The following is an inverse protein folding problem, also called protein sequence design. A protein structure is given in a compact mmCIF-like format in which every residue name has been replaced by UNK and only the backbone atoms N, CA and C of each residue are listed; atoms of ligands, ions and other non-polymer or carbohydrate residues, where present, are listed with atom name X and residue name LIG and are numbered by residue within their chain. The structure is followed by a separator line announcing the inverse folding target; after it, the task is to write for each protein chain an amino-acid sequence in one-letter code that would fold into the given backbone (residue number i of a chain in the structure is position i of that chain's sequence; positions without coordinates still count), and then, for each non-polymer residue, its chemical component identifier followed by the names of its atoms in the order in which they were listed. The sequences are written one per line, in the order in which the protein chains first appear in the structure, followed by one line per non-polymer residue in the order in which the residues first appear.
data_IF_688293704008
#
_entry.id   IF_688293704008
#
_cell.length_a   1.000
_cell.length_b   1.000
_cell.length_c   1.000
_cell.angle_alpha   90.00
_cell.angle_beta   90.00
_cell.angle_gamma   90.00
#
_symmetry.space_group_name_H-M   'P 1'
#
loop_
_entity.id
_entity.type
_entity.pdbx_description
1 polymer ?
#
# COMPACT_ATOMS: atom_id res chain seq x y z
N UNK A 1 -8.32 2.10 8.09
CA UNK A 1 -7.34 3.12 9.13
C UNK A 1 -6.51 3.45 7.85
N UNK A 2 -6.05 4.39 7.44
CA UNK A 2 -5.18 5.17 6.95
C UNK A 2 -3.92 5.52 7.65
N UNK A 3 -3.07 5.16 8.06
CA UNK A 3 -1.64 5.60 8.65
C UNK A 3 -0.43 6.42 7.77
N UNK A 4 0.05 7.45 8.10
CA UNK A 4 1.09 8.37 7.69
C UNK A 4 2.01 8.78 8.46
N UNK A 5 3.34 9.29 7.81
CA UNK A 5 4.52 10.02 8.47
C UNK A 5 5.56 10.36 7.47
N UNK A 6 6.28 11.21 7.59
CA UNK A 6 7.01 11.89 6.35
C UNK A 6 8.39 10.49 5.64
N UNK A 7 7.77 9.69 5.95
CA UNK A 7 8.18 8.21 5.59
C UNK A 7 7.69 7.61 4.50
N UNK A 8 6.19 7.60 4.62
CA UNK A 8 5.40 6.50 4.21
C UNK A 8 3.83 7.11 4.23
N UNK A 9 3.05 6.61 3.74
CA UNK A 9 1.78 6.35 3.47
C UNK A 9 1.40 5.09 3.46
N UNK A 10 0.34 4.85 4.13
CA UNK A 10 -0.41 3.18 4.24
C UNK A 10 -1.89 3.42 4.65
N UNK A 11 -2.81 2.07 3.72
CA UNK A 11 -3.60 2.19 4.07
C UNK A 11 -4.65 0.61 4.28
N UNK A 12 -5.14 0.32 5.60
CA UNK A 12 -5.85 -1.19 5.45
C UNK A 12 -4.92 -1.70 6.51
N UNK A 13 -3.96 -1.30 7.64
CA UNK A 13 -3.02 -1.89 8.36
C UNK A 13 -3.89 -2.99 9.38
N UNK A 14 -3.28 -3.92 9.51
CA UNK A 14 -3.57 -5.58 10.25
C UNK A 14 -2.74 -6.44 10.43
N UNK A 15 -2.24 -6.92 11.75
CA UNK A 15 -1.23 -7.86 11.77
C UNK A 15 0.32 -7.54 11.42
N UNK A 16 0.78 -6.00 11.88
CA UNK A 16 1.98 -5.42 11.05
C UNK A 16 2.13 -5.40 9.46
N UNK A 17 1.08 -5.90 8.89
CA UNK A 17 1.19 -5.70 7.03
C UNK A 17 0.03 -4.45 6.52
N UNK A 18 0.32 -4.19 5.45
CA UNK A 18 -0.71 -3.14 4.99
C UNK A 18 -1.01 -3.71 3.56
N UNK A 19 -2.50 -3.37 3.75
CA UNK A 19 -3.20 -3.11 2.28
C UNK A 19 -2.80 -2.76 1.17
N UNK A 20 -2.45 -1.39 1.21
CA UNK A 20 -1.60 -0.62 0.86
C UNK A 20 -0.87 -0.12 1.70
N UNK A 21 0.46 0.08 1.14
CA UNK A 21 2.14 1.28 1.32
C UNK A 21 2.32 1.57 0.61
N UNK A 22 3.21 2.91 0.57
CA UNK A 22 3.57 3.86 -0.44
C UNK A 22 4.93 4.41 0.25
N UNK A 23 6.18 4.58 0.11
CA UNK A 23 7.21 5.36 0.29
C UNK A 23 7.15 6.85 0.04
N UNK A 24 7.54 7.61 1.29
CA UNK A 24 7.39 9.21 1.12
C UNK A 24 8.14 9.29 -0.61
N UNK A 25 8.50 8.95 -1.45
CA UNK A 25 8.99 9.26 -2.67
C UNK A 25 7.66 9.13 -3.49
N UNK A 26 6.75 7.92 -2.95
CA UNK A 26 5.33 8.10 -3.82
C UNK A 26 6.03 7.18 -5.41
N UNK A 27 7.61 6.34 -5.03
CA UNK A 27 8.27 5.52 -6.63
C UNK A 27 8.13 4.00 -5.81
N UNK A 28 7.85 3.59 -4.71
CA UNK A 28 7.78 2.02 -4.51
C UNK A 28 6.22 1.85 -3.31
N UNK A 29 5.89 0.30 -3.81
CA UNK A 29 4.47 0.28 -2.85
C UNK A 29 4.87 -1.48 -2.68
N UNK A 30 4.14 -1.61 -1.62
CA UNK A 30 3.61 -2.89 -0.90
C UNK A 30 2.30 -3.06 -0.94
N UNK A 31 1.94 -4.35 -1.27
CA UNK A 31 0.50 -4.79 -1.07
C UNK A 31 0.62 -6.10 -0.47
N UNK A 32 -0.70 -6.13 0.65
CA UNK A 32 -0.43 -7.59 1.49
C UNK A 32 -1.79 -7.93 1.42
N UNK A 33 -2.49 -8.69 1.96
CA UNK A 33 -3.82 -9.54 2.26
C UNK A 33 -3.67 -8.79 3.94
N UNK A 34 -5.25 -8.44 4.23
CA UNK A 34 -5.15 -7.61 5.70
C UNK A 34 -6.67 -7.71 6.21
N UNK A 35 -6.60 -8.17 7.51
CA UNK A 35 -8.34 -7.81 8.25
C UNK A 35 -8.86 -7.03 8.15
N UNK A 36 -8.87 -5.95 7.58
CA UNK A 36 -9.44 -4.39 7.75
C UNK A 36 -10.02 -4.64 6.75
N UNK A 37 -9.77 -4.68 5.79
CA UNK A 37 -10.92 -5.30 4.36
C UNK A 37 -10.40 -6.56 3.56
N UNK A 38 -10.15 -7.64 4.21
CA UNK A 38 -9.85 -9.10 3.86
C UNK A 38 -9.68 -8.76 2.33
N UNK A 39 -8.79 -8.52 1.98
CA UNK A 39 -8.32 -7.84 0.63
C UNK A 39 -7.30 -9.20 0.29
N UNK A 40 -6.97 -9.36 -0.99
CA UNK A 40 -5.82 -10.20 -1.32
C UNK A 40 -5.19 -8.76 -2.30
N UNK A 41 -3.55 -9.43 -2.19
CA UNK A 41 -2.58 -8.54 -2.52
C UNK A 41 -3.04 -7.77 -3.72
N UNK A 42 -3.27 -6.25 -4.06
CA UNK A 42 -3.69 -5.33 -5.16
C UNK A 42 -2.25 -5.61 -6.47
N UNK A 43 -1.40 -6.16 -6.50
CA UNK A 43 -0.38 -6.24 -7.24
C UNK A 43 0.05 -7.74 -7.87
N UNK A 44 -0.10 -7.87 -9.06
CA UNK A 44 0.11 -9.38 -9.89
C UNK A 44 1.45 -9.29 -10.19
N UNK A 45 2.45 -8.08 -10.61
CA UNK A 45 3.78 -7.93 -10.85
C UNK A 45 4.46 -8.44 -9.93
N UNK A 46 4.19 -8.56 -8.58
CA UNK A 46 5.15 -9.25 -7.80
C UNK A 46 4.96 -10.02 -6.76
N UNK A 47 5.12 -10.76 -5.60
CA UNK A 47 4.53 -11.99 -4.86
C UNK A 47 3.80 -10.67 -3.63
N UNK A 48 2.98 -11.27 -3.01
CA UNK A 48 2.42 -10.51 -1.33
C UNK A 48 3.46 -9.83 -0.54
N UNK A 49 3.58 -8.67 -0.42
CA UNK A 49 4.61 -8.21 0.48
C UNK A 49 5.86 -7.83 0.13
N UNK A 50 6.28 -7.95 -0.97
CA UNK A 50 6.96 -7.53 -2.16
C UNK A 50 7.05 -6.55 -2.46
N UNK A 51 7.92 -5.76 -3.19
CA UNK A 51 7.83 -4.17 -3.23
C UNK A 51 7.42 -4.38 -5.00
N UNK A 52 6.42 -3.45 -5.29
CA UNK A 52 6.22 -2.85 -6.92
C UNK A 52 7.01 -1.91 -6.83
N UNK A 53 7.19 -1.31 -8.58
CA UNK A 53 7.29 0.07 -8.80
C UNK A 53 6.13 0.81 -9.37
N UNK A 54 5.98 2.27 -8.99
CA UNK A 54 5.06 3.29 -8.82
C UNK A 54 5.02 3.74 -10.38
N UNK A 55 4.61 3.79 -11.40
CA UNK A 55 4.55 5.03 -12.72
C UNK A 55 3.96 6.47 -12.45
N UNK A 56 2.81 6.35 -11.86
CA UNK A 56 2.32 7.53 -10.68
C UNK A 56 1.41 7.60 -9.92
N UNK A 57 1.18 8.57 -9.15
CA UNK A 57 -0.13 8.58 -8.59
C UNK A 57 -0.86 9.66 -8.80
N UNK A 58 -2.35 9.64 -8.81
CA UNK A 58 -2.87 10.67 -8.45
C UNK A 58 -3.90 10.28 -7.52
N UNK A 59 -4.25 11.50 -7.15
CA UNK A 59 -5.26 11.65 -5.70
C UNK A 59 -6.57 12.96 -6.95
N UNK A 60 -7.55 12.60 -6.30
CA UNK A 60 -8.99 12.95 -6.90
C UNK A 60 -10.23 13.81 -5.94
N UNK A 61 -10.52 14.73 -5.91
CA UNK A 61 -11.49 15.35 -4.89
C UNK A 61 -12.46 15.41 -5.71
N UNK A 62 -14.00 15.06 -4.80
CA UNK A 62 -15.14 16.04 -5.17
C UNK A 62 -15.69 17.25 -5.05
#
# INVERSE_FOLDING_TARGET
MILCDNSFLSIGGGDGKYGLWLDSRLEKGISTSTQTFNNEALSDSVKSGERFDIIGVEIWKI
#
